data_IF_387711654977
#
_entry.id   IF_387711654977
#
_cell.length_a   1.000
_cell.length_b   1.000
_cell.length_c   1.000
_cell.angle_alpha   90.00
_cell.angle_beta   90.00
_cell.angle_gamma   90.00
#
_symmetry.space_group_name_H-M   'P 1'
#
loop_
_entity.id
_entity.type
_entity.pdbx_description
1 polymer ?
#
# COMPACT_ATOMS: atom_id res chain seq x y z
N UNK A 1 18.46 -12.81 -4.81
CA UNK A 1 18.10 -12.21 -3.40
C UNK A 1 16.50 -11.68 -3.50
N UNK A 2 15.96 -11.66 -2.64
CA UNK A 2 14.45 -11.55 -2.10
C UNK A 2 14.15 -10.25 -2.06
N UNK A 3 12.49 -10.26 -2.78
CA UNK A 3 11.84 -9.54 -2.68
C UNK A 3 10.61 -9.62 -2.19
N UNK A 4 10.19 -9.23 -0.77
CA UNK A 4 9.19 -9.34 0.18
C UNK A 4 7.97 -8.43 -0.11
N UNK A 5 6.66 -9.00 -0.21
CA UNK A 5 5.94 -8.13 -0.61
C UNK A 5 4.31 -8.75 -0.03
N UNK A 6 3.19 -7.94 0.00
CA UNK A 6 1.77 -7.88 0.98
C UNK A 6 1.49 -8.72 -0.27
N UNK A 7 1.28 -10.81 -0.11
CA UNK A 7 0.50 -11.36 -1.36
C UNK A 7 -0.67 -11.26 -1.09
N UNK A 8 -1.43 -12.48 -2.34
CA UNK A 8 -0.84 -13.26 -3.28
C UNK A 8 -0.60 -12.33 -4.24
N UNK A 9 0.59 -13.20 -5.53
CA UNK A 9 0.33 -12.45 -6.41
C UNK A 9 -0.99 -11.85 -7.57
N UNK A 10 -1.08 -10.95 -8.03
CA UNK A 10 -1.81 -10.32 -8.64
C UNK A 10 -2.75 -9.17 -7.46
N UNK A 11 -1.97 -8.78 -6.42
CA UNK A 11 -2.76 -7.69 -6.01
C UNK A 11 -2.00 -6.70 -5.80
N UNK A 12 -2.23 -5.31 -5.23
CA UNK A 12 -1.57 -4.45 -5.77
C UNK A 12 -0.08 -3.88 -5.37
N UNK A 13 0.11 -4.60 -4.05
CA UNK A 13 1.30 -5.03 -3.86
C UNK A 13 2.31 -5.81 -4.65
N UNK A 14 1.97 -6.53 -5.25
CA UNK A 14 2.83 -7.40 -6.63
C UNK A 14 2.72 -6.86 -7.73
N UNK A 15 1.40 -5.46 -8.22
CA UNK A 15 2.08 -4.56 -9.37
C UNK A 15 2.73 -3.81 -8.85
N UNK A 16 2.73 -3.37 -7.71
CA UNK A 16 3.92 -2.50 -7.03
C UNK A 16 5.43 -3.24 -7.05
N UNK A 17 5.01 -4.39 -6.95
CA UNK A 17 6.48 -4.45 -6.80
C UNK A 17 7.14 -5.37 -8.15
N UNK A 18 5.94 -5.57 -9.06
CA UNK A 18 6.58 -5.84 -10.65
C UNK A 18 7.22 -4.41 -11.20
N UNK A 19 6.27 -2.50 -10.90
CA UNK A 19 7.41 -1.86 -11.02
C UNK A 19 8.75 -1.11 -10.78
N UNK A 20 8.93 -2.09 -10.10
CA UNK A 20 10.06 -2.14 -8.82
C UNK A 20 11.61 -2.00 -9.91
N UNK A 21 11.83 -1.61 -10.65
CA UNK A 21 13.51 -1.51 -11.83
C UNK A 21 14.08 -1.86 -11.03
N UNK A 22 15.00 -2.70 -11.15
CA UNK A 22 16.47 -2.73 -10.43
C UNK A 22 17.25 -3.68 -11.28
N UNK A 23 18.67 -3.66 -11.51
CA UNK A 23 19.78 -4.21 -12.36
C UNK A 23 19.87 -5.43 -11.67
N UNK A 24 19.58 -5.89 -10.95
CA UNK A 24 19.36 -6.83 -9.45
C UNK A 24 17.89 -7.93 -9.64
N UNK A 25 18.70 -9.47 -10.04
CA UNK A 25 17.49 -10.26 -10.28
C UNK A 25 16.60 -10.75 -8.55
N UNK A 26 15.37 -10.28 -8.54
CA UNK A 26 14.43 -11.06 -6.88
C UNK A 26 13.83 -11.93 -7.81
N UNK A 27 13.78 -12.41 -6.53
CA UNK A 27 13.21 -13.82 -6.31
C UNK A 27 12.01 -12.94 -5.41
N UNK A 28 10.80 -13.15 -6.29
CA UNK A 28 9.51 -12.61 -5.42
C UNK A 28 8.81 -13.35 -4.37
N UNK A 29 8.65 -13.00 -3.02
CA UNK A 29 8.15 -13.93 -1.91
C UNK A 29 6.87 -13.43 -1.22
N UNK A 30 5.78 -13.54 -1.46
CA UNK A 30 4.60 -13.44 -1.43
C UNK A 30 4.13 -13.44 0.56
N UNK A 31 3.98 -12.35 1.19
CA UNK A 31 3.73 -12.70 2.64
C UNK A 31 2.55 -12.48 3.06
N UNK A 32 2.03 -12.79 4.49
CA UNK A 32 0.41 -12.92 4.41
C UNK A 32 0.07 -11.66 5.06
N UNK A 33 1.14 -11.09 5.81
CA UNK A 33 0.93 -9.50 6.05
C UNK A 33 1.70 -8.68 5.79
N UNK A 34 1.58 -7.68 6.27
CA UNK A 34 2.76 -6.32 5.80
C UNK A 34 3.49 -6.42 7.17
N UNK A 35 3.61 -6.26 8.34
CA UNK A 35 4.06 -6.64 9.49
C UNK A 35 5.66 -7.93 8.98
N UNK A 36 5.16 -9.25 8.57
CA UNK A 36 5.81 -9.96 8.07
C UNK A 36 6.43 -9.54 6.84
N UNK A 37 6.58 -8.49 6.12
CA UNK A 37 7.10 -8.17 5.06
C UNK A 37 8.43 -7.42 5.80
N UNK A 38 7.96 -6.44 6.25
CA UNK A 38 8.58 -5.60 7.57
C UNK A 38 9.88 -6.27 8.03
N UNK A 39 9.22 -7.22 9.10
CA UNK A 39 10.12 -8.05 9.36
C UNK A 39 11.15 -9.11 8.96
N UNK A 40 10.73 -9.75 7.81
CA UNK A 40 11.46 -10.34 6.78
C UNK A 40 12.86 -9.06 6.39
N UNK A 41 12.07 -8.03 5.83
CA UNK A 41 13.15 -7.56 5.31
C UNK A 41 14.70 -6.61 6.36
N UNK A 42 13.95 -6.55 7.73
CA UNK A 42 14.70 -6.25 8.91
C UNK A 42 15.90 -7.35 9.15
N UNK A 43 15.36 -8.72 8.60
CA UNK A 43 16.42 -9.75 9.20
C UNK A 43 17.58 -10.06 7.66
N UNK A 44 17.01 -9.98 6.94
CA UNK A 44 18.42 -10.19 5.38
C UNK A 44 18.15 -8.92 5.04
N UNK A 45 19.73 -8.75 5.00
CA UNK A 45 20.72 -7.69 4.42
C UNK A 45 20.46 -7.41 2.78
N UNK A 46 20.34 -8.30 2.39
CA UNK A 46 20.41 -8.30 0.78
C UNK A 46 18.74 -8.34 0.03
N UNK A 47 17.92 -8.49 0.81
CA UNK A 47 16.37 -7.94 0.96
C UNK A 47 15.24 -6.98 0.14
N UNK A 48 14.77 -6.87 -0.23
CA UNK A 48 13.90 -5.59 -0.88
C UNK A 48 12.44 -5.69 -0.26
N UNK A 49 11.75 -4.89 0.63
CA UNK A 49 10.59 -5.16 0.83
C UNK A 49 9.79 -3.51 0.30
N UNK A 50 8.69 -4.03 -0.55
CA UNK A 50 7.89 -3.25 -1.28
C UNK A 50 6.18 -3.42 -0.32
N UNK A 51 5.86 -2.16 0.48
CA UNK A 51 4.60 -1.83 1.43
C UNK A 51 4.25 -0.63 1.09
N UNK A 52 2.89 -0.97 1.17
CA UNK A 52 2.34 0.47 0.95
C UNK A 52 2.26 1.33 2.32
N UNK A 53 2.53 2.82 2.18
CA UNK A 53 2.32 3.50 3.10
C UNK A 53 1.25 4.64 3.29
N UNK A 54 0.72 4.89 2.10
CA UNK A 54 -0.55 5.83 2.25
C UNK A 54 -1.39 5.41 0.51
N UNK A 55 -2.74 5.60 0.77
CA UNK A 55 -3.54 5.28 0.22
C UNK A 55 -4.20 6.80 -0.39
N UNK A 56 -4.22 7.49 -1.31
CA UNK A 56 -5.15 9.28 -1.72
C UNK A 56 -6.46 8.76 -1.19
N UNK A 57 -7.02 7.88 -0.57
CA UNK A 57 -8.62 7.69 -0.58
C UNK A 57 -9.01 7.54 0.99
N UNK A 58 -7.60 6.06 1.44
CA UNK A 58 -7.93 5.43 2.91
C UNK A 58 -6.78 6.23 3.91
N UNK A 59 -6.07 7.04 3.41
CA UNK A 59 -5.04 7.72 4.37
C UNK A 59 -4.36 6.73 4.60
N UNK A 60 -3.47 6.99 5.33
CA UNK A 60 -1.89 6.31 5.78
C UNK A 60 -2.08 4.57 6.28
N UNK A 61 -1.19 4.16 6.29
CA UNK A 61 -1.43 2.71 6.25
C UNK A 61 -0.86 2.28 7.80
N UNK A 62 -1.43 2.26 8.52
CA UNK A 62 -1.30 2.49 10.05
C UNK A 62 0.11 0.83 10.06
N UNK A 63 -0.17 0.12 10.00
CA UNK A 63 0.20 -1.28 10.14
C UNK A 63 1.75 -0.99 9.44
N UNK A 64 1.64 -0.26 8.36
CA UNK A 64 3.04 -0.03 8.02
C UNK A 64 3.99 0.94 8.48
N UNK A 65 3.22 2.33 9.03
CA UNK A 65 3.94 2.91 9.87
C UNK A 65 4.42 2.21 11.21
N UNK A 66 3.40 1.65 12.33
CA UNK A 66 3.88 1.39 13.24
C UNK A 66 5.26 -0.02 12.90
N UNK A 67 4.84 -1.06 11.86
CA UNK A 67 6.05 -1.51 11.88
C UNK A 67 7.51 -0.86 11.13
N UNK A 68 7.61 0.09 10.65
CA UNK A 68 8.44 0.80 10.44
C UNK A 68 9.59 1.53 11.71
N UNK A 69 8.58 1.60 12.65
CA UNK A 69 9.10 2.54 13.77
C UNK A 69 9.60 1.59 15.02
N UNK A 70 9.44 0.22 14.51
CA UNK A 70 9.71 -1.21 15.61
C UNK A 70 10.79 -1.65 14.82
N UNK A 71 11.36 -1.66 13.68
CA UNK A 71 11.99 -2.71 13.16
C UNK A 71 13.17 -1.40 12.23
N UNK A 72 14.37 -1.91 12.33
CA UNK A 72 15.55 -1.19 11.58
C UNK A 72 15.43 -1.60 9.98
N UNK A 73 14.47 -0.62 9.41
CA UNK A 73 14.68 -0.75 7.86
C UNK A 73 14.14 0.82 7.75
N UNK A 74 14.58 1.13 6.39
CA UNK A 74 14.76 2.22 5.94
C UNK A 74 14.36 2.46 4.29
N UNK A 75 13.30 3.85 4.36
CA UNK A 75 13.36 3.80 3.12
C UNK A 75 14.06 4.28 2.05
N UNK A 76 14.29 3.65 0.86
CA UNK A 76 15.48 3.78 -0.40
C UNK A 76 14.27 4.30 -1.67
N UNK A 77 13.31 4.11 -1.91
CA UNK A 77 12.33 4.54 -2.95
C UNK A 77 11.05 4.31 -2.90
N UNK A 78 10.38 5.10 -3.89
CA UNK A 78 8.82 5.19 -3.85
C UNK A 78 8.43 4.71 -5.13
N UNK A 79 7.62 3.86 -5.13
CA UNK A 79 6.03 3.90 -5.95
C UNK A 79 4.88 4.27 -6.12
N UNK A 80 4.62 4.79 -6.91
CA UNK A 80 3.45 5.62 -6.73
C UNK A 80 2.45 4.28 -7.88
N UNK A 81 1.64 3.88 -7.50
CA UNK A 81 0.37 2.98 -8.31
C UNK A 81 -1.06 3.39 -8.20
N UNK A 82 -1.60 3.70 -9.38
CA UNK A 82 -3.02 3.65 -9.38
C UNK A 82 -3.75 2.17 -9.43
N UNK A 83 -4.60 3.50 -8.92
CA UNK A 83 -5.44 2.31 -8.17
C UNK A 83 -6.96 1.83 -8.77
N UNK A 84 -7.00 0.97 -9.99
CA UNK A 84 -7.73 0.40 -10.73
C UNK A 84 -8.36 -0.73 -10.15
N UNK A 85 -9.75 -1.25 -10.40
CA UNK A 85 -11.02 -2.09 -10.10
C UNK A 85 -11.06 -2.54 -11.65
N UNK A 86 -11.54 -3.80 -11.56
CA UNK A 86 -12.35 -4.42 -12.69
C UNK A 86 -13.05 -5.18 -12.49
N UNK A 87 -14.42 -5.36 -13.01
CA UNK A 87 -14.85 -6.92 -12.62
C UNK A 87 -14.86 -8.12 -13.80
N UNK A 88 -14.67 -9.04 -12.82
CA UNK A 88 -13.99 -9.83 -13.45
C UNK A 88 -15.55 -11.02 -13.66
N UNK A 89 -15.43 -12.15 -14.88
CA UNK A 89 -16.36 -13.21 -15.11
C UNK A 89 -15.86 -13.96 -15.26
N UNK A 90 -16.60 -15.66 -15.50
CA UNK A 90 -16.16 -16.66 -16.70
C UNK A 90 -16.72 -16.44 -17.63
N UNK A 91 -15.72 -16.85 -18.59
CA UNK A 91 -15.74 -16.59 -20.09
C UNK A 91 -17.26 -16.59 -20.60
N UNK A 92 -18.20 -17.17 -19.89
CA UNK A 92 -19.69 -17.27 -20.41
C UNK A 92 -20.64 -16.14 -19.91
N UNK A 93 -20.03 -15.54 -19.09
CA UNK A 93 -20.81 -14.25 -18.73
C UNK A 93 -21.35 -12.99 -19.30
N UNK A 94 -21.56 -12.83 -19.36
CA UNK A 94 -21.98 -11.15 -19.97
C UNK A 94 -22.07 -10.20 -18.51
N UNK A 95 -21.76 -9.13 -18.60
CA UNK A 95 -22.32 -7.89 -17.55
C UNK A 95 -23.61 -8.27 -16.85
N UNK A 96 -24.82 -8.26 -17.67
CA UNK A 96 -26.30 -8.55 -17.66
C UNK A 96 -26.56 -10.05 -16.65
N UNK A 97 -25.11 -11.48 -16.38
CA UNK A 97 -25.60 -12.32 -16.13
C UNK A 97 -25.14 -12.35 -14.53
N UNK A 98 -24.76 -11.38 -14.31
CA UNK A 98 -24.12 -11.28 -12.53
C UNK A 98 -25.06 -10.51 -11.50
N UNK A 99 -25.30 -11.18 -10.68
CA UNK A 99 -25.88 -10.91 -9.68
C UNK A 99 -25.66 -10.85 -8.42
N UNK A 100 -24.53 -11.03 -7.87
CA UNK A 100 -23.49 -11.20 -7.02
C UNK A 100 -21.83 -10.97 -7.58
N UNK A 101 -21.32 -10.36 -6.41
CA UNK A 101 -19.79 -9.88 -6.50
C UNK A 101 -19.07 -10.53 -5.43
N UNK A 102 -17.89 -10.94 -5.26
CA UNK A 102 -17.12 -10.60 -4.22
C UNK A 102 -15.60 -10.40 -4.06
N UNK A 103 -15.55 -9.59 -2.87
CA UNK A 103 -13.65 -8.84 -3.08
C UNK A 103 -13.51 -9.00 -1.68
N UNK A 104 -12.60 -8.09 -1.45
CA UNK A 104 -11.84 -7.42 -0.11
C UNK A 104 -12.73 -6.43 0.65
N UNK A 105 -12.38 -6.05 1.47
CA UNK A 105 -13.15 -5.06 2.25
C UNK A 105 -13.12 -3.49 2.02
N UNK A 106 -11.63 -3.48 0.92
CA UNK A 106 -11.37 -1.56 0.69
C UNK A 106 -11.86 -1.84 -0.56
N UNK A 107 -12.13 -2.88 -2.02
CA UNK A 107 -12.02 -2.95 -2.81
C UNK A 107 -13.90 -2.81 -2.98
N UNK A 108 -14.58 -3.57 -1.82
CA UNK A 108 -15.89 -3.05 -2.07
C UNK A 108 -16.14 -1.47 -1.53
N UNK A 109 -15.43 -1.12 -0.39
CA UNK A 109 -15.85 0.33 -0.58
C UNK A 109 -15.34 1.12 -1.29
N UNK A 110 -14.59 1.21 -2.01
CA UNK A 110 -14.27 1.60 -3.31
C UNK A 110 -14.94 1.83 -4.72
N UNK A 111 -15.61 0.37 -4.46
CA UNK A 111 -16.70 0.35 -6.05
C UNK A 111 -18.11 0.24 -5.20
N UNK A 112 -18.64 0.51 -4.31
CA UNK A 112 -20.05 0.81 -3.63
C UNK A 112 -21.34 1.37 -4.20
N UNK A 113 -20.62 2.54 -5.01
CA UNK A 113 -21.61 2.83 -5.68
C UNK A 113 -21.68 2.31 -7.49
N UNK A 114 -20.87 1.98 -7.82
CA UNK A 114 -21.04 0.64 -8.72
C UNK A 114 -21.72 -0.47 -9.25
N UNK A 115 -21.25 -0.81 -7.39
CA UNK A 115 -22.46 -1.97 -7.23
C UNK A 115 -23.91 -1.98 -6.91
N UNK A 116 -23.81 -0.89 -6.40
CA UNK A 116 -25.31 -0.34 -6.42
C UNK A 116 -26.17 0.29 -7.46
N UNK A 117 -25.45 1.01 -8.36
CA UNK A 117 -25.71 0.71 -9.68
C UNK A 117 -25.79 -0.23 -10.70
N UNK A 118 -25.43 -1.37 -10.56
CA UNK A 118 -25.46 -2.77 -10.96
C UNK A 118 -26.63 -3.18 -10.39
N UNK A 119 -27.24 -2.76 -9.03
CA UNK A 119 -27.73 -3.57 -8.47
C UNK A 119 -27.32 -5.24 -8.16
N UNK A 120 -25.83 -5.12 -7.55
CA UNK A 120 -25.48 -6.35 -7.02
C UNK A 120 -25.25 -6.75 -5.63
N UNK A 121 -25.86 -8.11 -5.66
CA UNK A 121 -25.55 -8.33 -3.82
C UNK A 121 -23.55 -8.56 -3.82
N UNK A 122 -23.45 -8.63 -3.03
CA UNK A 122 -22.11 -8.45 -2.70
C UNK A 122 -21.54 -9.17 -1.08
N UNK A 123 -20.32 -9.84 -1.22
CA UNK A 123 -19.43 -10.26 -0.08
C UNK A 123 -18.73 -10.12 0.24
N UNK A 124 -18.00 -10.63 1.28
CA UNK A 124 -16.79 -10.01 1.51
C UNK A 124 -15.51 -11.58 1.45
N UNK A 125 -14.55 -11.16 1.41
CA UNK A 125 -13.30 -12.42 1.14
C UNK A 125 -11.95 -11.77 1.77
N UNK A 126 -11.27 -12.69 2.15
CA UNK A 126 -9.76 -12.29 2.77
C UNK A 126 -8.72 -11.71 1.75
N UNK A 127 -8.87 -12.08 0.54
CA UNK A 127 -7.91 -11.77 -0.80
C UNK A 127 -8.23 -11.73 -2.17
N UNK A 128 -7.78 -10.92 -2.58
CA UNK A 128 -7.84 -11.08 -4.05
C UNK A 128 -8.37 -12.30 -5.18
N UNK A 129 -7.16 -12.92 -4.39
CA UNK A 129 -7.37 -14.56 -4.93
C UNK A 129 -8.12 -15.00 -4.65
N UNK A 130 -8.75 -15.32 -3.54
CA UNK A 130 -9.94 -15.98 -3.54
C UNK A 130 -11.29 -15.74 -3.80
N UNK A 131 -11.60 -13.68 -3.99
CA UNK A 131 -12.78 -13.31 -4.88
C UNK A 131 -12.72 -14.40 -6.50
N UNK A 132 -11.40 -14.00 -7.20
CA UNK A 132 -11.40 -14.55 -8.62
C UNK A 132 -11.86 -16.44 -8.02
N UNK A 133 -11.53 -16.85 -7.47
CA UNK A 133 -12.07 -18.24 -7.08
C UNK A 133 -13.26 -18.49 -6.88
N UNK A 134 -14.31 -17.24 -6.19
CA UNK A 134 -15.84 -17.48 -5.90
C UNK A 134 -16.51 -17.19 -7.37
N UNK A 135 -15.71 -17.32 -8.34
CA UNK A 135 -15.99 -16.59 -9.93
C UNK A 135 -16.89 -18.02 -10.44
N UNK A 136 -18.08 -17.69 -10.70
CA UNK A 136 -18.88 -19.01 -11.84
C UNK A 136 -20.71 -18.28 -12.15
N UNK A 137 -21.09 -18.95 -12.89
CA UNK A 137 -22.23 -18.76 -13.65
C UNK A 137 -23.18 -17.92 -12.67
N UNK A 138 -23.30 -16.61 -12.81
CA UNK A 138 -24.05 -15.52 -12.49
C UNK A 138 -23.39 -14.44 -11.20
N UNK A 139 -22.12 -15.28 -10.82
CA UNK A 139 -21.22 -14.29 -9.48
C UNK A 139 -20.03 -13.76 -10.56
N UNK A 140 -19.80 -12.76 -10.60
CA UNK A 140 -18.21 -11.96 -10.24
C UNK A 140 -17.29 -12.00 -8.77
N UNK A 141 -16.41 -11.05 -9.59
CA UNK A 141 -15.48 -10.77 -8.73
C UNK A 141 -15.12 -9.63 -8.84
N UNK A 142 -14.65 -8.47 -7.92
CA UNK A 142 -13.90 -7.46 -8.17
C UNK A 142 -12.29 -7.51 -7.95
N UNK A 143 -11.67 -7.43 -8.62
CA UNK A 143 -10.39 -7.36 -8.72
C UNK A 143 -9.27 -5.80 -9.45
N UNK A 144 -8.00 -5.90 -9.10
CA UNK A 144 -6.84 -5.19 -9.51
C UNK A 144 -7.39 -5.65 -10.76
N UNK A 145 -7.27 -4.27 -12.11
CA UNK A 145 -7.16 -4.25 -13.28
C UNK A 145 -5.70 -5.27 -13.97
N UNK A 146 -5.92 -6.22 -14.43
CA UNK A 146 -5.11 -6.90 -15.25
C UNK A 146 -5.06 -8.58 -14.31
N UNK A 147 -6.01 -8.52 -13.34
CA UNK A 147 -5.27 -9.77 -12.20
C UNK A 147 -5.77 -10.86 -12.60
N UNK A 148 -6.97 -10.91 -12.78
CA UNK A 148 -8.26 -11.84 -13.42
C UNK A 148 -7.31 -12.97 -14.68
N UNK A 149 -7.39 -11.52 -15.56
CA UNK A 149 -6.80 -12.19 -16.99
C UNK A 149 -5.61 -13.02 -16.55
N UNK A 150 -4.51 -13.11 -15.60
CA UNK A 150 -3.60 -13.91 -15.24
C UNK A 150 -4.28 -15.39 -14.88
N UNK A 151 -5.70 -14.96 -14.21
CA UNK A 151 -5.79 -16.88 -13.74
C UNK A 151 -7.02 -16.92 -14.40
N UNK A 152 -7.23 -16.76 -15.64
CA UNK A 152 -7.86 -16.96 -17.05
C UNK A 152 -9.42 -16.76 -16.38
N UNK A 153 -9.74 -15.61 -16.02
CA UNK A 153 -10.69 -14.87 -16.12
C UNK A 153 -10.96 -13.47 -17.13
N UNK A 154 -12.34 -13.59 -17.03
CA UNK A 154 -12.72 -12.43 -18.21
C UNK A 154 -13.20 -10.96 -17.80
N UNK A 155 -12.64 -10.05 -18.24
CA UNK A 155 -12.83 -9.07 -18.20
C UNK A 155 -14.49 -8.49 -18.45
N UNK A 156 -15.31 -8.27 -17.28
CA UNK A 156 -16.83 -7.71 -18.28
C UNK A 156 -16.98 -6.32 -17.51
N UNK A 157 -16.05 -5.42 -17.26
CA UNK A 157 -16.08 -4.36 -16.88
C UNK A 157 -14.76 -3.06 -16.07
N UNK A 158 -14.36 -2.73 -16.60
CA UNK A 158 -13.13 -2.02 -16.13
C UNK A 158 -13.05 -0.64 -15.31
N UNK A 159 -12.03 0.05 -14.65
CA UNK A 159 -12.32 1.29 -14.11
C UNK A 159 -13.47 1.96 -13.45
N UNK A 160 -13.96 1.06 -12.51
CA UNK A 160 -15.06 0.68 -12.12
C UNK A 160 -14.69 1.26 -10.43
N UNK A 161 -14.14 1.65 -10.06
CA UNK A 161 -13.53 2.78 -8.67
C UNK A 161 -14.43 3.64 -8.54
N UNK A 162 -15.07 4.16 -7.64
CA UNK A 162 -15.53 5.26 -7.24
C UNK A 162 -14.79 6.41 -7.57
N UNK A 163 -14.01 6.81 -7.17
CA UNK A 163 -12.80 7.83 -7.19
C UNK A 163 -11.86 8.10 -8.11
N UNK A 164 -11.90 8.66 -9.27
CA UNK A 164 -10.57 8.36 -10.55
C UNK A 164 -9.47 8.84 -10.48
N UNK A 165 -9.32 9.63 -9.31
CA UNK A 165 -7.50 9.89 -8.71
C UNK A 165 -7.46 8.95 -7.35
N UNK A 166 -7.68 7.62 -7.24
CA UNK A 166 -6.91 6.51 -6.70
C UNK A 166 -5.79 6.20 -6.65
N UNK A 167 -4.95 6.52 -5.86
CA UNK A 167 -3.29 6.51 -5.78
C UNK A 167 -2.68 5.65 -4.77
N UNK A 168 -2.25 4.67 -4.83
CA UNK A 168 -1.43 4.26 -3.59
C UNK A 168 0.55 4.54 -3.98
N UNK A 169 0.77 4.72 -2.45
CA UNK A 169 1.99 5.15 -2.40
C UNK A 169 2.65 4.19 -1.74
N UNK A 170 3.76 3.30 -2.57
CA UNK A 170 4.58 2.53 -1.67
C UNK A 170 5.47 2.71 -1.01
N UNK A 171 6.55 2.44 -0.28
CA UNK A 171 8.35 2.14 -0.10
C UNK A 171 8.35 1.12 -0.69
N UNK A 172 10.06 1.75 -0.93
CA UNK A 172 10.58 0.26 -0.88
C UNK A 172 11.44 0.46 0.14
N UNK A 173 11.82 -0.53 0.87
CA UNK A 173 12.58 -0.41 1.94
C UNK A 173 13.80 -1.89 2.41
N UNK A 174 14.22 -1.31 2.70
CA UNK A 174 15.89 -2.27 3.05
C UNK A 174 16.37 -2.34 4.47
N UNK A 175 17.51 -2.55 4.78
CA UNK A 175 17.31 -3.06 6.32
C UNK A 175 19.39 -1.87 6.41
N UNK A 176 19.48 -1.72 5.46
CA UNK A 176 21.08 -0.55 5.89
C UNK A 176 20.10 1.07 5.34
N UNK A 177 21.28 1.74 5.54
CA UNK A 177 21.55 3.13 4.93
C UNK A 177 22.08 3.02 4.08
N UNK A 178 22.34 2.50 2.82
CA UNK A 178 23.36 3.02 1.73
C UNK A 178 23.10 4.21 1.01
N UNK A 179 23.88 4.53 1.01
CA UNK A 179 23.74 6.36 0.30
C UNK A 179 22.75 6.03 -0.94
N UNK A 180 21.75 7.25 -1.52
CA UNK A 180 20.93 6.83 -2.13
C UNK A 180 21.24 8.14 -3.30
N UNK A 181 21.66 7.13 -4.48
CA UNK A 181 22.40 8.60 -5.94
C UNK A 181 21.26 9.67 -5.88
N UNK A 182 21.19 10.67 -5.76
CA UNK A 182 20.13 11.68 -6.02
C UNK A 182 18.93 11.81 -4.87
N UNK A 183 19.28 11.79 -3.89
CA UNK A 183 17.78 11.67 -3.25
C UNK A 183 16.97 12.87 -3.15
N UNK A 184 15.47 13.01 -3.38
CA UNK A 184 14.84 13.74 -3.32
C UNK A 184 13.86 14.35 -2.05
N UNK A 185 13.81 13.24 -1.03
CA UNK A 185 12.70 13.08 0.28
C UNK A 185 13.47 12.95 1.42
N UNK A 186 13.42 13.09 2.50
CA UNK A 186 13.64 12.50 3.79
C UNK A 186 11.98 12.43 4.59
N UNK A 187 12.32 10.92 4.86
CA UNK A 187 11.16 10.34 5.96
C UNK A 187 12.02 10.47 7.31
N UNK A 188 11.26 11.61 8.51
CA UNK A 188 12.24 11.73 9.53
C UNK A 188 11.29 10.79 10.67
N UNK A 189 11.40 10.06 11.55
CA UNK A 189 10.51 9.06 12.79
C UNK A 189 11.02 10.27 13.94
N UNK A 190 9.65 10.97 14.76
CA UNK A 190 10.31 12.18 15.49
C UNK A 190 9.87 10.89 16.95
N UNK A 191 10.56 10.51 17.63
CA UNK A 191 10.28 10.07 18.76
C UNK A 191 9.98 10.95 20.22
N UNK A 192 9.45 11.50 20.80
CA UNK A 192 9.72 12.76 21.87
C UNK A 192 9.79 11.89 23.05
N UNK A 193 11.13 12.18 24.21
CA UNK A 193 11.12 11.38 25.06
C UNK A 193 10.05 11.72 26.21
N UNK A 194 9.38 13.07 26.16
CA UNK A 194 8.19 13.60 26.70
C UNK A 194 7.46 14.02 26.27
N UNK A 195 5.95 14.47 26.35
CA UNK A 195 5.22 15.58 26.08
C UNK A 195 5.26 16.96 26.62
N UNK A 196 4.94 17.99 25.53
CA UNK A 196 5.06 18.87 26.44
C UNK A 196 4.30 19.88 25.00
N UNK A 197 3.20 21.25 25.74
CA UNK A 197 2.97 22.02 24.92
C UNK A 197 3.83 22.33 24.08
N UNK A 198 3.64 22.99 23.21
CA UNK A 198 4.03 23.06 22.04
C UNK A 198 5.33 22.19 21.07
N UNK A 199 5.51 20.98 21.65
CA UNK A 199 6.86 20.49 21.08
C UNK A 199 6.61 19.94 19.60
N UNK A 200 5.30 19.33 18.79
CA UNK A 200 5.43 19.31 17.45
C UNK A 200 5.33 20.85 16.76
N UNK A 201 4.72 22.03 17.27
CA UNK A 201 5.01 22.97 16.68
C UNK A 201 6.32 23.50 16.11
N UNK A 202 6.89 23.36 17.32
CA UNK A 202 8.56 23.08 17.30
C UNK A 202 9.04 22.92 16.62
N UNK A 203 9.31 21.42 16.12
CA UNK A 203 9.75 20.46 15.36
C UNK A 203 9.13 21.07 13.65
N UNK A 204 7.83 21.91 13.81
CA UNK A 204 7.50 22.13 12.13
C UNK A 204 8.32 23.49 12.03
N UNK A 205 8.06 24.69 12.71
CA UNK A 205 9.09 25.58 13.04
C UNK A 205 10.25 25.35 12.42
N UNK A 206 10.83 24.22 13.23
CA UNK A 206 12.34 24.22 12.67
C UNK A 206 12.62 23.61 10.67
N UNK A 207 11.84 23.25 10.29
CA UNK A 207 11.47 23.25 9.03
C UNK A 207 10.95 24.49 8.04
N UNK A 208 10.37 25.22 8.70
CA UNK A 208 9.85 26.50 8.04
C UNK A 208 11.55 27.16 8.40
N UNK A 209 12.12 27.36 9.04
CA UNK A 209 13.11 28.44 9.45
C UNK A 209 14.24 28.21 8.21
N UNK A 210 14.40 26.55 7.27
CA UNK A 210 15.22 26.25 6.91
C UNK A 210 14.35 26.34 5.23
N UNK A 211 13.19 26.94 5.52
CA UNK A 211 12.49 26.69 4.03
C UNK A 211 12.14 25.69 3.08
N UNK A 212 11.87 24.80 4.12
CA UNK A 212 11.78 23.07 3.86
C UNK A 212 10.65 22.81 3.91
N UNK A 213 9.99 22.06 2.58
CA UNK A 213 8.77 22.22 2.75
C UNK A 213 8.15 20.71 3.36
N UNK A 214 7.21 20.35 3.93
CA UNK A 214 6.87 19.32 4.42
C UNK A 214 5.64 18.50 3.49
N UNK A 215 5.66 17.34 3.00
CA UNK A 215 4.39 16.63 2.20
C UNK A 215 3.63 15.72 2.76
N UNK A 216 4.67 14.81 3.71
CA UNK A 216 3.70 14.20 4.33
C UNK A 216 3.64 14.07 5.76
N UNK A 217 2.84 14.09 7.09
CA UNK A 217 2.86 14.14 8.50
C UNK A 217 1.57 13.19 8.48
N UNK A 218 2.32 12.21 9.76
CA UNK A 218 1.04 11.02 10.68
C UNK A 218 1.70 11.41 11.98
N UNK A 219 0.92 10.86 12.63
CA UNK A 219 1.03 10.68 14.49
C UNK A 219 0.79 9.33 14.26
N UNK A 220 1.38 8.67 15.49
CA UNK A 220 1.24 7.07 15.46
C UNK A 220 1.16 7.10 17.26
N UNK A 221 0.11 6.70 17.67
CA UNK A 221 0.66 6.25 19.17
C UNK A 221 1.81 5.34 19.04
N UNK A 222 2.96 5.60 20.58
CA UNK A 222 4.00 4.97 20.95
C UNK A 222 3.68 3.80 21.72
N UNK A 223 2.23 3.91 21.99
CA UNK A 223 1.81 1.85 22.69
C UNK A 223 2.47 1.69 23.90
N UNK A 224 3.26 2.88 24.74
CA UNK A 224 3.80 2.43 25.62
C UNK A 224 2.60 3.44 26.88
N UNK A 225 2.34 4.04 26.28
CA UNK A 225 1.38 5.38 27.78
C UNK A 225 0.46 5.93 26.47
N UNK A 226 -0.86 5.80 27.43
CA UNK A 226 -1.94 6.83 26.47
C UNK A 226 -1.30 8.49 26.51
N UNK A 227 -1.23 9.48 25.26
CA UNK A 227 -1.05 10.24 24.87
C UNK A 227 0.17 10.39 24.54
N UNK A 228 1.01 10.07 24.59
CA UNK A 228 2.23 9.95 23.49
C UNK A 228 2.61 9.54 22.22
N UNK A 229 3.33 9.74 21.35
CA UNK A 229 3.04 9.45 19.90
C UNK A 229 4.32 10.06 19.46
N UNK A 230 4.55 8.81 18.05
CA UNK A 230 5.42 9.11 17.11
C UNK A 230 4.91 10.71 16.44
N UNK A 231 5.63 10.97 15.20
CA UNK A 231 5.57 11.68 14.40
C UNK A 231 6.40 11.07 13.26
N UNK A 232 5.79 11.12 12.28
CA UNK A 232 6.48 10.78 10.80
C UNK A 232 6.32 12.19 10.14
N UNK A 233 7.38 12.72 9.69
CA UNK A 233 7.12 14.02 8.99
C UNK A 233 8.19 13.51 8.01
N UNK A 234 7.69 13.36 6.41
CA UNK A 234 8.29 13.82 5.01
C UNK A 234 8.56 15.38 4.71
N UNK A 235 9.99 15.56 4.58
CA UNK A 235 10.31 16.94 3.89
C UNK A 235 11.12 16.64 2.32
N UNK A 236 10.65 17.74 1.64
CA UNK A 236 11.10 18.02 0.17
C UNK A 236 12.65 18.57 0.15
N UNK A 237 13.44 17.23 1.08
CA UNK A 237 14.81 17.73 1.20
C UNK A 237 15.68 16.15 1.46
N UNK A 238 16.69 16.47 0.85
CA UNK A 238 17.61 15.36 1.39
C UNK A 238 18.50 15.89 2.25
N UNK A 239 19.25 14.65 3.15
CA UNK A 239 19.37 14.71 4.20
C UNK A 239 20.97 14.45 3.13
N UNK A 240 22.05 15.31 3.20
CA UNK A 240 23.05 15.06 2.71
C UNK A 240 23.88 14.80 3.72
N UNK A 241 24.82 14.11 4.05
CA UNK A 241 25.67 13.57 5.46
C UNK A 241 27.14 13.85 4.93
#
# INVERSE_FOLDING_TARGET
MHLYYLGPKGTFSYLAAKQFESHEQYDFIPLSNLHEVIQSVSKDKQAVGIVPIENSIEGTINIVADSLAHHDVYAHGEIQLDIDFSLYGHHSNSLDDIHKVYSIAPAISQTINYIHRQQFDYDYVDSTIQSLNMIKDGIGAIAPLGSGETYGYHTLDQHIQDYPHNVTRFLVVKNHTHFIEHPNTTIFLITPKYDKPGLLASVLNTFTLFNINLSWIESRPLKTQLGIYHFYVQADTAINN
#
